data_IF_985671060086
#
_entry.id   IF_985671060086
#
_cell.length_a   1.000
_cell.length_b   1.000
_cell.length_c   1.000
_cell.angle_alpha   90.00
_cell.angle_beta   90.00
_cell.angle_gamma   90.00
#
_symmetry.space_group_name_H-M   'P 1'
#
loop_
_entity.id
_entity.type
_entity.pdbx_description
1 polymer ?
#
# COMPACT_ATOMS: atom_id res chain seq x y z
N UNK A 1 4.18 -10.18 -31.70
CA UNK A 1 4.10 -8.90 -31.10
C UNK A 1 5.22 -8.70 -30.62
N UNK A 2 5.64 -6.78 -31.49
CA UNK A 2 6.78 -6.14 -31.40
C UNK A 2 6.67 -6.03 -30.20
N UNK A 3 8.08 -5.68 -30.02
CA UNK A 3 8.54 -5.40 -28.26
C UNK A 3 8.60 -3.99 -28.29
N UNK A 4 8.79 -3.31 -27.55
CA UNK A 4 9.50 -2.06 -27.39
C UNK A 4 11.15 -2.31 -26.65
N UNK A 5 12.19 -2.07 -27.06
CA UNK A 5 13.18 -2.46 -26.72
C UNK A 5 13.61 -2.02 -25.12
N UNK A 6 13.25 -0.84 -24.56
CA UNK A 6 13.25 0.50 -23.63
C UNK A 6 11.73 0.53 -23.52
N UNK A 7 10.99 0.19 -22.78
CA UNK A 7 9.56 0.80 -23.10
C UNK A 7 9.17 1.63 -21.92
N UNK A 8 10.14 1.78 -21.02
CA UNK A 8 10.59 3.34 -19.97
C UNK A 8 8.71 3.65 -19.21
N UNK A 9 8.24 2.33 -19.09
CA UNK A 9 7.01 2.33 -18.12
C UNK A 9 7.54 1.86 -16.85
N UNK A 10 6.37 2.36 -15.77
CA UNK A 10 6.75 2.24 -14.48
C UNK A 10 6.00 0.85 -14.34
N UNK A 11 4.76 0.59 -15.11
CA UNK A 11 4.47 -0.57 -15.07
C UNK A 11 3.30 -1.10 -15.43
N UNK A 12 2.53 -2.16 -15.50
CA UNK A 12 3.35 -3.54 -15.50
C UNK A 12 4.90 -3.37 -16.07
N UNK A 13 5.85 -4.34 -15.67
CA UNK A 13 7.14 -4.09 -16.35
C UNK A 13 7.71 -5.72 -17.11
N UNK A 14 8.60 -5.90 -17.84
CA UNK A 14 8.83 -6.83 -18.45
C UNK A 14 8.97 -7.51 -16.97
N UNK A 15 8.60 -8.87 -17.21
CA UNK A 15 9.06 -9.94 -16.46
C UNK A 15 10.41 -10.71 -16.88
N UNK A 16 11.24 -10.73 -16.06
CA UNK A 16 12.60 -11.82 -16.30
C UNK A 16 12.24 -13.18 -16.87
N UNK A 17 13.33 -13.81 -17.65
CA UNK A 17 12.50 -15.11 -18.29
C UNK A 17 12.70 -16.14 -16.43
N UNK A 18 13.64 -16.27 -16.03
CA UNK A 18 13.58 -16.68 -14.52
C UNK A 18 12.79 -17.02 -13.81
N UNK A 19 12.19 -15.62 -13.59
CA UNK A 19 10.53 -15.43 -13.11
C UNK A 19 10.19 -15.89 -13.44
N UNK A 20 9.50 -16.28 -14.74
CA UNK A 20 8.55 -16.85 -15.64
C UNK A 20 8.63 -18.33 -15.93
N UNK A 21 10.10 -18.88 -16.11
CA UNK A 21 10.01 -19.81 -15.80
C UNK A 21 9.67 -20.97 -14.36
N UNK A 22 9.75 -19.81 -12.99
CA UNK A 22 9.32 -20.09 -12.11
C UNK A 22 7.51 -20.40 -11.88
N UNK A 23 7.07 -19.30 -12.44
CA UNK A 23 5.75 -19.45 -12.81
C UNK A 23 4.89 -20.30 -13.89
N UNK A 24 5.97 -20.84 -14.37
CA UNK A 24 5.73 -22.07 -15.13
C UNK A 24 5.66 -23.49 -14.23
N UNK A 25 6.22 -23.47 -13.05
CA UNK A 25 6.02 -24.73 -12.51
C UNK A 25 4.87 -25.01 -11.68
N UNK A 26 4.58 -26.36 -11.46
CA UNK A 26 4.00 -27.11 -11.12
C UNK A 26 4.33 -27.32 -9.69
N UNK A 27 3.85 -26.49 -8.68
CA UNK A 27 4.21 -26.83 -7.00
C UNK A 27 2.99 -27.48 -6.25
N UNK A 28 2.16 -28.20 -7.08
CA UNK A 28 1.26 -29.11 -6.32
C UNK A 28 0.02 -28.22 -5.70
N UNK A 29 -0.28 -28.93 -4.32
CA UNK A 29 -1.00 -28.21 -3.76
C UNK A 29 -0.45 -26.94 -2.46
N UNK A 30 -0.33 -25.84 -2.78
CA UNK A 30 0.01 -25.02 -1.91
C UNK A 30 -0.55 -24.89 -0.30
N UNK A 31 -1.78 -25.22 -0.18
CA UNK A 31 -2.27 -25.00 1.20
C UNK A 31 -2.38 -26.33 1.98
N UNK A 32 -1.72 -27.29 1.71
CA UNK A 32 -1.39 -28.43 2.71
C UNK A 32 -0.01 -28.58 2.62
N UNK A 33 1.44 -28.60 1.59
CA UNK A 33 2.31 -28.61 1.53
C UNK A 33 3.58 -27.73 2.88
N UNK A 34 4.05 -28.45 3.21
CA UNK A 34 4.96 -27.56 4.01
C UNK A 34 6.00 -26.86 3.74
N UNK A 35 6.94 -27.19 2.29
CA UNK A 35 7.64 -26.46 1.49
C UNK A 35 6.96 -25.17 0.83
N UNK A 36 5.68 -25.13 0.53
CA UNK A 36 4.79 -23.90 0.40
C UNK A 36 5.02 -22.77 2.01
N UNK A 37 5.15 -23.25 2.99
CA UNK A 37 4.70 -22.37 3.60
C UNK A 37 5.97 -22.11 4.44
N UNK A 38 6.90 -22.67 4.18
CA UNK A 38 8.52 -22.44 4.14
C UNK A 38 8.93 -20.80 3.67
N UNK A 39 8.40 -21.38 2.08
CA UNK A 39 8.22 -20.07 1.08
C UNK A 39 7.99 -19.10 1.27
N UNK A 40 6.51 -18.91 1.86
CA UNK A 40 5.93 -18.21 2.36
C UNK A 40 6.09 -17.32 3.40
N UNK A 41 7.16 -18.10 4.34
CA UNK A 41 7.83 -17.17 5.48
C UNK A 41 8.72 -16.61 5.10
N UNK A 42 9.79 -17.68 4.30
CA UNK A 42 10.72 -16.69 3.43
C UNK A 42 10.63 -15.22 2.64
N UNK A 43 9.37 -15.59 1.95
CA UNK A 43 9.22 -14.29 1.27
C UNK A 43 9.08 -13.34 2.35
N UNK A 44 7.77 -13.78 3.49
CA UNK A 44 7.59 -12.51 3.98
C UNK A 44 8.91 -11.92 4.82
N UNK A 45 9.74 -12.92 5.25
CA UNK A 45 10.93 -12.28 6.04
C UNK A 45 11.81 -10.70 4.19
N UNK A 46 11.69 -11.67 3.51
CA UNK A 46 12.29 -10.73 2.14
C UNK A 46 11.54 -9.65 2.45
N UNK A 47 10.33 -9.22 2.16
CA UNK A 47 10.03 -8.31 2.09
C UNK A 47 9.32 -7.29 3.56
N UNK A 48 9.68 -7.77 4.59
CA UNK A 48 9.96 -7.04 5.60
C UNK A 48 11.40 -6.27 5.43
N UNK A 49 12.12 -7.30 5.19
CA UNK A 49 13.77 -6.46 4.75
C UNK A 49 13.81 -5.16 3.90
N UNK A 50 13.01 -5.66 2.87
CA UNK A 50 12.98 -4.29 1.68
C UNK A 50 12.37 -3.43 2.57
N UNK A 51 11.42 -3.45 3.05
CA UNK A 51 9.61 -2.22 4.08
C UNK A 51 10.60 -1.39 5.12
N UNK A 52 11.85 -2.36 5.75
CA UNK A 52 12.50 -2.06 7.04
C UNK A 52 11.33 -1.81 8.07
N UNK A 53 10.95 -3.56 8.34
CA UNK A 53 9.52 -3.83 9.19
C UNK A 53 9.75 -4.93 9.97
N UNK A 54 9.18 -4.59 11.04
CA UNK A 54 9.09 -5.83 12.26
C UNK A 54 7.55 -6.38 11.88
N UNK A 55 6.84 -5.81 11.25
CA UNK A 55 5.10 -5.97 10.89
C UNK A 55 4.86 -7.29 10.31
N UNK A 56 3.94 -8.20 10.96
CA UNK A 56 3.36 -8.98 9.73
C UNK A 56 3.37 -8.47 8.28
N UNK A 57 3.51 -9.38 7.38
CA UNK A 57 4.00 -8.86 6.00
C UNK A 57 2.85 -9.94 5.30
N UNK A 58 1.38 -9.66 5.00
CA UNK A 58 0.49 -10.46 4.29
C UNK A 58 0.50 -10.35 2.99
N UNK A 59 0.75 -11.66 2.14
CA UNK A 59 0.76 -12.07 0.83
C UNK A 59 -0.37 -12.16 0.07
N UNK A 60 -0.94 -11.67 -0.78
CA UNK A 60 -2.55 -12.08 -1.45
C UNK A 60 -2.29 -12.14 -2.81
N UNK A 61 -3.10 -13.42 -3.26
CA UNK A 61 -3.08 -13.44 -4.78
C UNK A 61 -4.08 -12.37 -5.41
N UNK A 62 -3.29 -11.52 -6.24
CA UNK A 62 -3.75 -10.13 -6.91
C UNK A 62 -3.32 -8.88 -7.26
N UNK A 63 -3.22 -8.43 -7.98
CA UNK A 63 -2.17 -7.14 -7.69
C UNK A 63 -2.34 -6.18 -7.24
N UNK A 64 -2.09 -4.74 -6.90
CA UNK A 64 -1.62 -4.02 -5.94
C UNK A 64 -3.23 -2.77 -5.88
N UNK A 65 -3.94 -3.12 -6.68
CA UNK A 65 -5.29 -2.46 -5.44
C UNK A 65 -5.88 -3.34 -5.01
N UNK A 66 -5.71 -4.70 -5.01
CA UNK A 66 -6.35 -5.59 -3.79
C UNK A 66 -5.99 -4.92 -3.16
N UNK A 67 -4.85 -5.16 -2.77
CA UNK A 67 -4.07 -4.98 -1.03
C UNK A 67 -4.51 -3.27 -0.56
N UNK A 68 -4.95 -2.43 -1.56
CA UNK A 68 -5.63 -0.69 -0.97
C UNK A 68 -6.68 -1.19 -0.49
N UNK A 69 -8.14 -2.41 -0.88
CA UNK A 69 -9.00 -2.32 -0.89
C UNK A 69 -9.23 -3.44 0.59
N UNK A 70 -8.17 -4.24 0.43
CA UNK A 70 -7.94 -5.11 2.01
C UNK A 70 -7.73 -3.77 2.56
N UNK A 71 -6.55 -3.17 3.03
CA UNK A 71 -6.71 -2.02 4.06
C UNK A 71 -8.08 -1.31 4.53
N UNK A 72 -8.71 -0.43 3.55
CA UNK A 72 -9.80 0.07 3.31
C UNK A 72 -11.13 -0.85 4.48
N UNK A 73 -11.60 -1.99 3.74
CA UNK A 73 -12.58 -2.78 4.41
C UNK A 73 -12.02 -3.53 5.60
N UNK A 74 -10.89 -3.65 6.15
CA UNK A 74 -10.46 -4.16 7.09
C UNK A 74 -10.81 -3.23 8.42
N UNK A 75 -10.44 -1.96 8.22
CA UNK A 75 -10.29 -0.70 8.76
C UNK A 75 -11.54 -0.03 9.50
N UNK A 76 -12.00 0.39 8.26
CA UNK A 76 -13.25 1.26 7.83
C UNK A 76 -14.67 1.28 7.91
N UNK A 77 -15.25 1.94 9.01
CA UNK A 77 -17.10 1.68 8.83
C UNK A 77 -17.36 2.85 8.30
N UNK A 78 -18.36 2.92 7.84
CA UNK A 78 -19.67 4.05 7.39
C UNK A 78 -19.54 5.52 8.40
N UNK A 79 -19.29 6.43 8.05
CA UNK A 79 -19.04 7.60 8.82
C UNK A 79 -17.79 7.40 9.75
N UNK A 80 -16.70 6.72 9.07
CA UNK A 80 -15.15 6.95 9.06
C UNK A 80 -15.05 8.18 8.44
N UNK A 81 -13.58 9.05 9.29
CA UNK A 81 -13.13 9.88 8.81
C UNK A 81 -12.02 9.91 8.01
N UNK A 82 -11.83 10.01 6.60
CA UNK A 82 -10.45 10.00 6.40
C UNK A 82 -9.69 11.32 5.13
N UNK A 83 -8.80 11.31 5.79
CA UNK A 83 -7.98 13.13 5.14
C UNK A 83 -6.75 11.82 3.72
N UNK A 84 -7.41 12.38 2.51
CA UNK A 84 -6.61 12.08 1.37
C UNK A 84 -5.78 12.96 0.60
N UNK A 85 -4.59 12.83 1.05
CA UNK A 85 -3.22 13.38 0.46
C UNK A 85 -2.91 12.74 -0.78
N UNK A 86 -3.25 13.80 -2.09
CA UNK A 86 -3.44 13.57 -3.20
C UNK A 86 -2.28 14.12 -4.12
N UNK A 87 -1.89 13.36 -4.86
CA UNK A 87 -0.74 14.44 -6.04
C UNK A 87 -1.17 13.61 -7.81
N UNK A 88 -2.46 13.16 -7.38
CA UNK A 88 -2.27 12.51 -8.83
C UNK A 88 -3.73 11.02 -8.87
N UNK A 89 -3.52 10.78 -9.64
CA UNK A 89 -4.29 9.45 -10.28
C UNK A 89 -4.74 8.60 -8.67
N UNK A 90 -3.60 7.85 -8.06
CA UNK A 90 -3.84 7.05 -7.11
C UNK A 90 -3.97 7.48 -5.80
N UNK A 91 -3.41 8.82 -5.73
CA UNK A 91 -3.94 9.24 -4.08
C UNK A 91 -5.28 9.63 -4.51
N UNK A 92 -5.83 10.23 -5.56
CA UNK A 92 -7.35 10.40 -5.87
C UNK A 92 -7.98 9.41 -5.43
N UNK A 93 -7.70 8.18 -5.81
CA UNK A 93 -8.49 6.66 -6.02
C UNK A 93 -8.89 6.32 -4.72
N UNK A 94 -7.52 6.78 -3.55
CA UNK A 94 -8.11 6.25 -2.02
C UNK A 94 -9.54 6.90 -1.89
N UNK A 95 -9.52 7.96 -1.96
CA UNK A 95 -10.74 8.88 -1.68
C UNK A 95 -12.13 8.19 -2.54
N UNK A 96 -11.88 7.99 -3.69
CA UNK A 96 -13.11 6.94 -4.19
C UNK A 96 -13.29 5.97 -3.66
N UNK A 97 -12.45 5.22 -3.23
CA UNK A 97 -12.54 3.73 -2.45
C UNK A 97 -13.09 3.86 -0.81
N UNK A 98 -12.68 5.01 -0.32
CA UNK A 98 -13.33 5.27 0.77
C UNK A 98 -14.44 5.79 0.89
N UNK A 99 -14.72 6.85 0.07
CA UNK A 99 -16.10 7.08 -0.06
C UNK A 99 -17.34 6.04 -0.34
N UNK A 100 -16.77 5.18 -1.99
CA UNK A 100 -17.58 3.89 -1.29
C UNK A 100 -17.94 2.97 -0.70
N UNK A 101 -16.93 3.06 0.53
CA UNK A 101 -17.45 2.29 1.72
C UNK A 101 -18.11 2.91 2.97
N UNK A 102 -18.63 4.27 2.23
CA UNK A 102 -19.42 5.51 3.07
C UNK A 102 -18.62 6.35 3.95
N UNK A 103 -17.25 6.75 3.78
CA UNK A 103 -16.80 7.54 4.86
C UNK A 103 -16.83 8.91 4.55
N UNK A 104 -16.78 9.57 5.44
CA UNK A 104 -16.61 10.76 5.23
C UNK A 104 -15.03 11.45 4.83
N UNK A 105 -15.04 11.93 3.55
CA UNK A 105 -13.25 12.34 2.72
C UNK A 105 -13.06 13.53 2.99
N UNK A 106 -12.28 14.10 3.47
CA UNK A 106 -11.12 15.34 2.77
C UNK A 106 -10.47 15.34 2.09
N UNK A 107 -9.93 15.49 0.70
CA UNK A 107 -8.86 15.39 -0.16
C UNK A 107 -7.93 16.61 0.15
N UNK A 108 -6.65 16.86 0.14
CA UNK A 108 -5.65 17.29 0.11
C UNK A 108 -4.82 17.26 -1.18
N UNK A 109 -5.53 18.40 -2.57
CA UNK A 109 -4.98 18.07 -3.69
C UNK A 109 -3.77 18.75 -3.76
N UNK A 110 -2.42 18.44 -4.25
CA UNK A 110 -1.32 19.38 -4.68
C UNK A 110 -0.59 18.94 -5.82
N UNK A 111 -1.63 19.03 -6.80
CA UNK A 111 -1.66 19.03 -8.32
C UNK A 111 -0.64 17.63 -9.00
N UNK A 112 -0.95 17.12 -10.17
CA UNK A 112 -0.72 16.30 -10.57
C UNK A 112 0.87 16.10 -11.08
N UNK A 113 1.81 17.18 -11.06
CA UNK A 113 3.33 16.98 -11.12
C UNK A 113 4.06 17.73 -9.71
N UNK A 114 3.30 17.82 -8.63
CA UNK A 114 3.98 18.42 -7.32
C UNK A 114 4.11 17.21 -6.55
N UNK A 115 4.97 17.55 -5.21
CA UNK A 115 4.70 16.83 -4.12
C UNK A 115 4.25 17.40 -2.82
N UNK A 116 4.11 16.81 -2.09
CA UNK A 116 2.79 17.33 -1.22
C UNK A 116 4.30 17.93 0.19
N UNK A 117 4.27 19.12 -0.44
CA UNK A 117 4.73 20.69 -0.02
C UNK A 117 4.44 21.23 1.35
N UNK A 118 3.10 21.38 1.28
CA UNK A 118 2.84 22.00 2.47
C UNK A 118 2.26 21.63 3.81
N UNK A 119 2.80 21.02 4.21
CA UNK A 119 2.83 20.61 5.94
C UNK A 119 2.27 21.13 6.96
N UNK A 120 1.94 22.83 6.53
CA UNK A 120 0.65 23.42 7.52
C UNK A 120 -0.61 23.26 7.10
N UNK A 121 -0.51 23.29 5.72
CA UNK A 121 -1.68 22.88 5.28
C UNK A 121 -2.56 20.99 5.46
N UNK A 122 -1.47 20.44 5.73
CA UNK A 122 -2.04 19.06 6.01
C UNK A 122 -1.88 19.26 7.72
N UNK A 123 -1.09 19.83 8.58
CA UNK A 123 -1.53 20.07 9.74
C UNK A 123 -2.44 20.60 10.25
N UNK A 124 -3.27 21.43 9.42
CA UNK A 124 -4.77 21.89 9.24
C UNK A 124 -5.77 21.22 9.22
N UNK A 125 -5.12 20.42 8.40
CA UNK A 125 -6.31 19.50 7.91
C UNK A 125 -6.81 18.58 8.73
N UNK A 126 -5.45 17.69 9.69
CA UNK A 126 -5.65 16.72 10.50
C UNK A 126 -6.48 17.55 11.82
N UNK A 127 -5.83 18.63 12.12
CA UNK A 127 -6.67 19.23 13.54
C UNK A 127 -7.71 19.81 13.47
N UNK A 128 -7.99 20.04 12.08
CA UNK A 128 -10.02 20.18 11.90
C UNK A 128 -10.41 18.94 11.19
N UNK A 129 -10.28 18.07 10.62
CA UNK A 129 -11.33 17.19 10.18
C UNK A 129 -10.81 15.99 11.47
N UNK A 130 -10.01 16.19 11.99
CA UNK A 130 -9.55 14.85 12.89
C UNK A 130 -9.86 13.11 12.14
N UNK A 131 -9.46 13.33 11.18
CA UNK A 131 -9.33 11.80 10.27
C UNK A 131 -9.20 10.64 11.55
N UNK A 132 -9.50 9.19 11.32
CA UNK A 132 -9.27 8.15 11.51
C UNK A 132 -8.07 7.85 10.56
N UNK A 133 -8.09 8.14 9.57
CA UNK A 133 -6.97 7.54 9.04
C UNK A 133 -6.40 8.45 7.56
N UNK A 134 -5.48 8.84 7.14
CA UNK A 134 -4.70 9.12 6.51
C UNK A 134 -4.00 8.38 5.32
N UNK A 135 -4.47 8.32 3.84
CA UNK A 135 -4.32 7.77 2.88
C UNK A 135 -3.35 8.68 1.91
N UNK A 136 -1.98 8.14 1.45
CA UNK A 136 -1.30 8.79 0.81
C UNK A 136 -0.38 8.02 -0.31
N UNK A 137 0.12 8.14 -1.88
CA UNK A 137 1.27 7.05 -2.58
C UNK A 137 2.19 7.76 -2.24
N UNK A 138 3.11 6.68 -1.93
CA UNK A 138 4.59 7.42 -1.71
C UNK A 138 5.30 7.56 -3.27
N UNK A 139 5.16 6.95 -4.22
CA UNK A 139 5.34 6.97 -5.78
C UNK A 139 4.26 6.88 -6.73
N UNK A 140 3.65 8.65 -6.96
CA UNK A 140 2.60 8.70 -7.72
C UNK A 140 2.92 7.68 -9.54
N UNK A 141 2.54 6.88 -9.68
CA UNK A 141 2.86 5.84 -11.05
C UNK A 141 2.86 7.14 -12.38
N UNK A 142 1.70 7.75 -12.70
CA UNK A 142 1.24 8.53 -13.78
C UNK A 142 2.47 9.77 -13.94
N UNK A 143 2.71 10.66 -12.70
CA UNK A 143 4.02 11.57 -12.46
C UNK A 143 5.00 11.52 -12.52
N UNK A 144 4.97 10.20 -12.10
CA UNK A 144 6.44 9.71 -11.45
C UNK A 144 6.98 10.77 -9.99
N UNK A 145 5.84 11.30 -9.45
CA UNK A 145 6.04 12.39 -8.10
C UNK A 145 6.18 11.08 -7.00
N UNK A 146 7.68 11.84 -6.14
CA UNK A 146 8.03 10.65 -4.83
C UNK A 146 7.00 11.66 -4.34
N UNK A 147 6.85 10.99 -3.14
CA UNK A 147 5.99 12.25 -1.66
C UNK A 147 6.88 11.66 -0.77
N UNK A 148 6.52 12.59 0.21
CA UNK A 148 7.41 12.91 1.71
C UNK A 148 6.56 11.74 3.24
N UNK A 149 6.95 10.26 2.83
CA UNK A 149 5.70 9.74 3.74
C UNK A 149 6.11 10.15 5.06
N UNK A 150 7.32 10.41 5.64
CA UNK A 150 7.82 10.44 6.99
C UNK A 150 7.59 11.79 7.80
N UNK A 151 7.87 12.65 6.80
CA UNK A 151 6.49 14.13 7.54
C UNK A 151 5.51 13.78 7.34
N UNK A 152 4.69 13.33 7.02
CA UNK A 152 3.01 12.92 6.64
C UNK A 152 2.87 11.76 8.64
N UNK A 153 4.36 10.74 8.23
CA UNK A 153 3.61 10.18 9.83
C UNK A 153 4.18 10.50 10.67
N UNK A 154 5.53 11.47 11.05
CA UNK A 154 5.48 12.61 12.13
C UNK A 154 4.02 13.64 12.89
N UNK A 155 3.93 14.24 11.62
CA UNK A 155 2.11 14.78 11.73
C UNK A 155 1.24 13.67 12.19
N UNK A 156 1.52 12.53 11.93
CA UNK A 156 0.25 11.90 12.15
C UNK A 156 0.59 11.25 13.63
N UNK A 157 1.63 10.99 14.04
CA UNK A 157 2.08 10.83 16.11
C UNK A 157 1.78 11.91 16.63
N UNK A 158 2.20 13.28 16.11
CA UNK A 158 1.94 14.38 16.33
C UNK A 158 0.45 14.63 16.60
N UNK A 159 0.24 14.17 16.39
CA UNK A 159 -1.91 14.05 16.21
C UNK A 159 -2.73 13.50 16.84
N UNK A 160 -2.27 12.11 16.97
CA UNK A 160 -2.56 11.09 17.28
C UNK A 160 -4.07 10.24 16.56
N UNK A 161 -3.52 10.57 15.08
CA UNK A 161 -4.15 9.99 13.94
C UNK A 161 -3.69 8.43 14.24
N UNK A 162 -5.09 7.78 14.20
CA UNK A 162 -4.85 6.18 14.38
C UNK A 162 -3.88 5.23 13.24
N UNK A 163 -4.58 5.69 11.99
CA UNK A 163 -3.66 5.09 10.61
C UNK A 163 -3.18 6.03 9.94
N UNK A 164 -2.04 5.48 9.57
CA UNK A 164 -1.47 6.07 7.90
C UNK A 164 -1.35 5.12 7.21
N UNK A 165 -1.90 4.84 6.11
CA UNK A 165 -2.32 4.07 4.59
C UNK A 165 -1.18 4.46 3.67
N UNK A 166 -0.28 3.93 3.03
CA UNK A 166 0.38 4.61 2.05
C UNK A 166 0.85 2.95 1.09
N UNK A 167 -0.05 3.51 -0.25
CA UNK A 167 0.58 2.70 -0.99
C UNK A 167 2.15 3.42 -1.64
N UNK A 168 2.55 1.85 -1.35
CA UNK A 168 4.26 1.36 -2.20
C UNK A 168 4.41 1.06 -3.41
N UNK A 169 3.43 0.33 -4.21
CA UNK A 169 3.27 -0.27 -4.96
C UNK A 169 4.19 -0.43 -6.02
N UNK A 170 4.18 1.10 -6.03
CA UNK A 170 5.22 1.40 -7.28
C UNK A 170 6.83 1.72 -7.43
N UNK A 171 7.08 2.05 -5.54
CA UNK A 171 8.20 2.59 -4.84
C UNK A 171 8.69 1.25 -4.55
N UNK A 172 8.10 0.31 -4.13
CA UNK A 172 8.61 -1.03 -3.68
C UNK A 172 9.64 -1.40 -4.07
N UNK A 173 11.18 -1.62 -3.49
CA UNK A 173 12.36 -2.03 -4.68
C UNK A 173 13.01 -1.08 -4.96
N UNK A 174 12.53 -0.28 -5.88
CA UNK A 174 13.08 1.23 -6.43
C UNK A 174 12.92 3.00 -5.64
N UNK A 175 12.44 2.98 -4.46
CA UNK A 175 12.63 3.87 -3.72
C UNK A 175 12.66 3.15 -2.16
N UNK A 176 13.39 3.86 -1.27
CA UNK A 176 13.42 3.57 0.28
C UNK A 176 12.14 3.98 0.67
N UNK A 177 11.60 2.92 1.12
CA UNK A 177 10.74 2.75 2.46
C UNK A 177 11.20 2.59 4.03
N UNK A 178 11.31 2.66 5.08
CA UNK A 178 11.26 2.53 6.24
C UNK A 178 10.05 2.48 6.75
N UNK A 179 9.25 1.66 6.69
CA UNK A 179 7.81 1.40 7.83
C UNK A 179 7.62 1.82 9.04
N UNK A 180 8.27 1.43 9.68
CA UNK A 180 8.59 1.12 11.42
C UNK A 180 9.07 2.39 11.72
N UNK A 181 10.03 3.22 10.96
CA UNK A 181 10.76 4.79 11.37
C UNK A 181 9.61 5.67 11.12
N UNK A 182 8.97 5.47 9.83
CA UNK A 182 7.82 6.50 9.40
C UNK A 182 6.70 6.08 9.68
N UNK A 183 6.47 5.42 10.65
CA UNK A 183 5.28 5.30 11.78
C UNK A 183 3.93 5.03 10.62
N UNK A 184 4.37 4.07 9.89
CA UNK A 184 3.23 3.47 8.31
C UNK A 184 2.61 2.53 9.20
N UNK A 185 1.30 2.38 8.70
CA UNK A 185 0.22 1.19 9.75
C UNK A 185 0.60 0.68 8.76
N UNK A 186 -0.48 0.95 7.09
CA UNK A 186 -0.63 0.20 6.32
C UNK A 186 0.41 0.59 5.32
N UNK A 187 1.67 -0.29 4.42
CA UNK A 187 2.36 -0.17 3.40
C UNK A 187 2.28 -1.04 2.29
N UNK A 188 1.39 -0.48 1.37
CA UNK A 188 0.96 -1.75 0.19
C UNK A 188 1.80 -1.79 -1.11
N UNK A 189 2.02 -3.20 -0.90
CA UNK A 189 2.82 -3.31 -2.29
C UNK A 189 2.41 -4.13 -3.47
N UNK A 190 2.75 -4.21 -4.46
CA UNK A 190 2.49 -4.46 -5.67
C UNK A 190 3.56 -5.49 -6.29
N UNK A 191 3.40 -6.51 -6.90
CA UNK A 191 4.34 -7.77 -7.58
C UNK A 191 5.82 -6.99 -8.94
N UNK A 192 4.04 -6.52 -9.58
CA UNK A 192 4.39 -5.54 -11.30
C UNK A 192 5.29 -4.58 -11.35
N UNK A 193 5.92 -3.80 -10.21
CA UNK A 193 6.58 -2.87 -10.69
C UNK A 193 8.01 -2.91 -10.73
N UNK A 194 8.86 -2.30 -9.46
CA UNK A 194 9.99 -2.39 -9.50
C UNK A 194 10.37 -3.84 -9.33
N UNK A 195 9.84 -4.76 -8.47
CA UNK A 195 10.15 -6.27 -8.02
C UNK A 195 9.79 -6.99 -9.50
N UNK A 196 9.60 -6.21 -10.85
CA UNK A 196 9.34 -7.12 -12.27
C UNK A 196 9.05 -8.34 -12.21
N UNK A 197 8.14 -8.60 -10.78
CA UNK A 197 7.13 -10.07 -11.22
C UNK A 197 5.93 -9.94 -11.88
N UNK A 198 5.04 -11.51 -12.15
CA UNK A 198 3.41 -10.90 -12.79
C UNK A 198 2.72 -10.27 -11.86
N UNK A 199 1.92 -9.60 -12.67
CA UNK A 199 0.88 -8.70 -11.71
C UNK A 199 -0.03 -9.56 -11.45
N UNK A 200 0.40 -10.72 -10.12
CA UNK A 200 -0.70 -11.51 -9.28
C UNK A 200 -0.61 -11.68 -8.05
N UNK A 201 0.35 -10.92 -7.54
CA UNK A 201 0.68 -10.72 -6.20
C UNK A 201 0.75 -9.59 -5.72
N UNK A 202 0.29 -9.20 -4.03
CA UNK A 202 0.10 -8.06 -3.77
C UNK A 202 0.54 -8.28 -2.48
N UNK A 203 1.14 -7.21 -1.43
CA UNK A 203 2.07 -7.13 -0.33
C UNK A 203 1.07 -5.87 0.77
N UNK A 204 0.98 -6.29 2.04
CA UNK A 204 0.58 -5.30 2.66
C UNK A 204 1.19 -5.78 4.06
N UNK A 205 2.17 -4.60 4.85
CA UNK A 205 2.82 -4.63 5.82
C UNK A 205 1.67 -4.01 6.59
N UNK A 206 1.41 -4.36 8.15
CA UNK A 206 0.18 -4.20 8.74
C UNK A 206 0.94 -4.31 10.47
N UNK A 207 0.69 -3.34 10.90
CA UNK A 207 0.87 -2.83 12.40
C UNK A 207 0.32 -3.27 13.38
N UNK A 208 0.93 -3.34 15.02
CA UNK A 208 0.32 -3.32 16.04
C UNK A 208 -0.75 -2.72 15.70
N UNK A 209 -1.36 -1.84 15.74
CA UNK A 209 -2.50 -0.83 15.83
C UNK A 209 -3.78 -0.94 14.89
N UNK A 210 -2.92 -1.37 13.78
CA UNK A 210 -4.09 -1.38 12.72
C UNK A 210 -4.44 -2.91 12.64
N UNK A 211 -3.50 -3.91 13.29
CA UNK A 211 -4.64 -5.18 13.63
C UNK A 211 -5.23 -5.25 14.55
N UNK A 212 -5.72 -4.37 15.88
CA UNK A 212 -6.72 -4.16 17.24
C UNK A 212 -7.73 -3.32 15.93
N UNK A 213 -7.58 -2.82 14.93
CA UNK A 213 -8.61 -1.94 14.61
C UNK A 213 -9.19 -2.98 13.76
N UNK A 214 -8.40 -4.14 13.11
CA UNK A 214 -9.14 -4.57 12.29
C UNK A 214 -9.58 -5.76 12.80
N UNK A 215 -9.03 -6.33 13.92
CA UNK A 215 -9.97 -7.14 15.23
C UNK A 215 -11.57 -6.78 15.82
N UNK A 216 -11.19 -5.29 15.72
CA UNK A 216 -12.51 -4.55 15.94
C UNK A 216 -13.63 -4.09 14.92
N UNK A 217 -13.00 -4.40 13.84
CA UNK A 217 -14.00 -3.65 12.44
C UNK A 217 -14.67 -5.24 12.76
N UNK A 218 -13.82 -6.35 12.18
CA UNK A 218 -14.26 -7.45 11.83
C UNK A 218 -15.03 -7.67 10.56
N UNK A 219 -14.31 -7.50 9.33
CA UNK A 219 -14.79 -7.57 8.12
C UNK A 219 -14.98 -8.48 7.80
N UNK A 220 -15.85 -9.16 7.06
CA UNK A 220 -16.40 -10.74 6.76
C UNK A 220 -15.75 -10.94 5.08
N UNK A 221 -14.93 -11.09 4.38
CA UNK A 221 -14.90 -11.08 3.00
C UNK A 221 -13.81 -11.80 2.89
N UNK A 222 -13.35 -12.46 1.29
CA UNK A 222 -12.57 -13.24 1.11
C UNK A 222 -11.24 -11.82 1.02
N UNK A 223 -11.48 -10.72 0.62
CA UNK A 223 -10.54 -9.38 0.85
C UNK A 223 -10.12 -8.70 2.11
N UNK A 224 -10.51 -9.25 3.05
CA UNK A 224 -10.17 -9.01 4.61
C UNK A 224 -8.73 -9.81 4.79
N UNK A 225 -8.72 -9.50 6.27
CA UNK A 225 -7.30 -9.44 6.76
C UNK A 225 -7.64 -10.97 7.76
N UNK A 226 -9.42 -11.08 8.11
CA UNK A 226 -9.34 -12.02 8.92
C UNK A 226 -10.58 -13.02 8.09
#
# INVERSE_FOLDING_TARGET
MEKYLIPLVPGPVAVPQEILKVAATNFGSADFEPEYLALYKDTEKLLQKMMETRNRVVIQTGEGMLVLWTALKSTLKPGDRVLVLSTGLFGEGFGDMAKALGCEIRVLDFGYDETIHDFDAVEKAIVEFKPKMITMVQNETPSGTTNPVKEIGDLKVKHGVLLLCVDIVSGLGGTPIHVDDWHVDFALGGSQKCLSAPANMSFLSVSEEAWKIVEEVNYAGYEALL
#
